data_IF_333074464960
#
_entry.id   IF_333074464960
#
_cell.length_a   1.000
_cell.length_b   1.000
_cell.length_c   1.000
_cell.angle_alpha   90.00
_cell.angle_beta   90.00
_cell.angle_gamma   90.00
#
_symmetry.space_group_name_H-M   'P 1'
#
loop_
_entity.id
_entity.type
_entity.pdbx_description
1 polymer ?
#
# COMPACT_ATOMS: atom_id res chain seq x y z
N UNK A 1 -12.17 -0.97 -9.50
CA UNK A 1 -11.72 -0.32 -8.98
C UNK A 1 -10.61 0.52 -10.00
N UNK A 2 -11.17 2.04 -9.84
CA UNK A 2 -9.52 2.72 -10.99
C UNK A 2 -8.43 3.36 -10.13
N UNK A 3 -7.63 3.39 -10.61
CA UNK A 3 -6.04 3.82 -10.41
C UNK A 3 -5.60 4.76 -10.92
N UNK A 4 -4.91 6.07 -10.78
CA UNK A 4 -4.19 6.97 -10.92
C UNK A 4 -2.80 6.95 -11.09
N UNK A 5 -2.30 6.02 -11.96
CA UNK A 5 -0.93 6.00 -11.63
C UNK A 5 0.33 6.86 -11.91
N UNK A 6 -0.22 7.77 -13.08
CA UNK A 6 0.91 8.76 -13.58
C UNK A 6 0.13 10.04 -13.98
N UNK A 7 0.35 11.35 -13.37
CA UNK A 7 -0.41 12.36 -13.39
C UNK A 7 0.81 13.41 -13.14
N UNK A 8 0.53 14.37 -14.14
CA UNK A 8 1.85 15.10 -14.02
C UNK A 8 1.84 16.21 -15.24
N UNK A 9 2.62 17.64 -15.09
CA UNK A 9 2.32 18.75 -16.03
C UNK A 9 4.12 19.77 -16.03
N UNK A 10 4.52 19.44 -17.20
CA UNK A 10 5.93 19.38 -17.35
C UNK A 10 5.86 20.93 -16.48
N UNK A 11 7.19 21.75 -15.45
CA UNK A 11 7.05 22.58 -15.03
C UNK A 11 6.88 24.02 -16.28
N UNK A 12 7.21 24.20 -17.42
CA UNK A 12 6.77 25.36 -18.47
C UNK A 12 5.86 25.47 -19.03
N UNK A 13 4.83 24.23 -18.81
CA UNK A 13 3.12 24.05 -19.28
C UNK A 13 2.03 24.15 -18.41
N UNK A 14 2.92 24.13 -16.86
CA UNK A 14 1.86 24.10 -15.35
C UNK A 14 1.21 25.78 -16.16
N UNK A 15 0.21 25.61 -14.63
CA UNK A 15 -0.85 27.05 -14.72
C UNK A 15 -1.59 27.31 -15.97
N UNK A 16 -1.48 26.75 -16.64
CA UNK A 16 -2.24 26.81 -18.10
C UNK A 16 -3.50 26.00 -18.44
N UNK A 17 -4.71 25.47 -16.95
CA UNK A 17 -5.40 24.63 -16.98
C UNK A 17 -5.01 23.22 -17.89
N UNK A 18 -4.19 23.08 -18.06
CA UNK A 18 -3.45 21.53 -18.11
C UNK A 18 -3.79 20.28 -17.69
N UNK A 19 -3.46 20.47 -16.02
CA UNK A 19 -3.99 19.71 -15.12
C UNK A 19 -5.08 19.33 -15.01
N UNK A 20 -6.20 20.60 -15.11
CA UNK A 20 -7.40 19.99 -15.13
C UNK A 20 -8.04 19.47 -16.05
N UNK A 21 -7.45 19.81 -17.22
CA UNK A 21 -8.01 19.05 -18.50
C UNK A 21 -7.89 17.15 -18.83
N UNK A 22 -6.28 17.55 -18.09
CA UNK A 22 -5.79 15.82 -17.91
C UNK A 22 -7.13 15.08 -16.44
N UNK A 23 -6.99 15.44 -15.73
CA UNK A 23 -7.88 14.91 -14.64
C UNK A 23 -9.67 15.25 -14.76
N UNK A 24 -10.23 15.89 -15.44
CA UNK A 24 -11.18 15.83 -16.37
C UNK A 24 -11.32 14.18 -17.09
N UNK A 25 -10.46 14.36 -17.79
CA UNK A 25 -10.58 13.09 -19.30
C UNK A 25 -10.31 11.99 -17.89
N UNK A 26 -9.02 11.97 -17.10
CA UNK A 26 -9.11 10.54 -16.41
C UNK A 26 -10.63 10.28 -15.72
N UNK A 27 -11.05 10.94 -15.18
CA UNK A 27 -12.57 10.85 -14.71
C UNK A 27 -13.42 10.52 -15.29
N UNK A 28 -13.52 10.85 -16.32
CA UNK A 28 -14.26 10.28 -17.75
C UNK A 28 -13.87 8.74 -18.05
N UNK A 29 -12.83 8.56 -18.15
CA UNK A 29 -11.74 6.90 -18.17
C UNK A 29 -12.22 6.03 -16.94
N UNK A 30 -12.47 6.71 -15.66
CA UNK A 30 -12.99 6.35 -14.59
C UNK A 30 -14.40 5.65 -14.66
N UNK A 31 -15.49 6.53 -15.27
CA UNK A 31 -16.84 6.27 -15.79
C UNK A 31 -17.55 5.59 -13.69
N UNK A 32 -17.32 6.98 -13.16
CA UNK A 32 -18.10 6.59 -11.51
C UNK A 32 -17.02 5.37 -11.00
N UNK A 33 -16.62 4.45 -11.18
CA UNK A 33 -15.59 3.14 -10.81
C UNK A 33 -14.76 4.32 -9.64
N UNK A 34 -15.26 3.57 -7.83
CA UNK A 34 -14.48 3.67 -6.99
C UNK A 34 -12.96 3.92 -7.34
N UNK A 35 -12.14 4.74 -7.21
CA UNK A 35 -10.59 5.71 -7.16
C UNK A 35 -9.66 5.63 -6.14
N UNK A 36 -8.64 5.37 -6.63
CA UNK A 36 -7.28 5.33 -5.68
C UNK A 36 -5.83 5.56 -6.30
N UNK A 37 -5.05 6.44 -5.27
CA UNK A 37 -3.68 6.21 -5.79
C UNK A 37 -2.86 7.12 -4.62
N UNK A 38 -1.30 6.96 -4.83
CA UNK A 38 -0.74 7.64 -3.86
C UNK A 38 0.16 8.76 -4.68
N UNK A 39 0.43 10.00 -3.55
CA UNK A 39 0.57 11.25 -4.35
C UNK A 39 1.58 11.92 -3.42
N UNK A 40 2.72 12.43 -3.75
CA UNK A 40 3.55 13.66 -2.95
C UNK A 40 3.08 14.55 -2.72
N UNK A 41 3.21 15.61 -1.67
CA UNK A 41 2.81 16.87 -1.46
C UNK A 41 3.27 17.55 -2.11
N UNK A 42 2.21 18.25 -3.37
CA UNK A 42 2.18 19.54 -4.23
C UNK A 42 0.84 20.06 -3.83
N UNK A 43 1.28 21.53 -3.32
CA UNK A 43 -0.24 22.08 -3.30
C UNK A 43 -1.13 22.51 -4.40
N UNK A 44 -0.46 22.57 -5.73
CA UNK A 44 -1.66 23.00 -6.89
C UNK A 44 -2.09 21.11 -6.94
N UNK A 45 -1.62 20.12 -7.28
CA UNK A 45 -1.76 18.70 -7.42
C UNK A 45 -3.02 18.57 -6.37
N UNK A 46 -2.61 18.70 -4.72
CA UNK A 46 -3.84 18.59 -3.66
C UNK A 46 -4.88 19.31 -3.93
N UNK A 47 -4.66 20.19 -4.40
CA UNK A 47 -5.86 21.33 -4.59
C UNK A 47 -7.27 20.51 -5.96
N UNK A 48 -5.92 19.64 -7.06
CA UNK A 48 -6.84 19.40 -7.94
C UNK A 48 -7.33 18.06 -7.18
N UNK A 49 -6.93 16.93 -7.11
CA UNK A 49 -7.10 15.99 -6.38
C UNK A 49 -8.92 16.66 -5.65
N UNK A 50 -8.88 17.44 -4.77
CA UNK A 50 -9.51 17.73 -3.46
C UNK A 50 -10.77 17.94 -4.34
N UNK A 51 -10.61 18.88 -5.52
CA UNK A 51 -11.76 19.41 -6.07
C UNK A 51 -12.03 18.39 -7.08
N UNK A 52 -11.67 17.28 -7.30
CA UNK A 52 -11.98 16.18 -8.24
C UNK A 52 -13.03 15.33 -6.88
N UNK A 53 -13.11 15.30 -6.08
CA UNK A 53 -13.98 14.66 -5.31
C UNK A 53 -13.34 14.00 -4.24
N UNK A 54 -11.39 13.21 -4.42
CA UNK A 54 -10.72 12.54 -3.50
C UNK A 54 -10.67 13.04 -1.69
N UNK A 55 -11.21 12.23 -1.00
CA UNK A 55 -9.78 12.00 0.01
C UNK A 55 -8.92 12.00 0.15
N UNK A 56 -8.28 12.69 1.57
CA UNK A 56 -6.58 12.82 1.26
C UNK A 56 -6.80 12.19 2.59
N UNK A 57 -5.82 11.32 2.50
CA UNK A 57 -5.72 10.50 4.23
C UNK A 57 -3.73 10.59 3.87
N UNK A 58 -3.36 11.22 4.71
CA UNK A 58 -1.53 11.60 4.79
C UNK A 58 -1.29 10.39 5.63
N UNK A 59 0.05 10.40 4.46
CA UNK A 59 0.99 9.04 4.63
C UNK A 59 1.92 8.84 5.79
N UNK A 60 2.16 8.37 6.71
CA UNK A 60 3.12 7.87 7.45
C UNK A 60 3.73 7.13 6.90
N UNK A 61 5.25 6.79 7.20
CA UNK A 61 6.44 5.88 7.02
C UNK A 61 6.86 5.55 8.28
N UNK A 62 7.97 4.58 8.51
CA UNK A 62 8.83 4.26 9.28
C UNK A 62 9.87 3.64 8.44
N UNK A 63 10.62 4.12 9.01
CA UNK A 63 12.29 4.37 8.20
C UNK A 63 13.78 3.96 9.55
N UNK A 64 14.44 3.28 9.02
CA UNK A 64 16.14 2.85 9.88
C UNK A 64 16.20 1.81 9.44
N UNK A 65 17.13 1.12 10.66
CA UNK A 65 17.48 -0.33 11.04
C UNK A 65 17.11 -1.05 11.93
N UNK A 66 16.50 -2.08 11.22
CA UNK A 66 15.90 -2.91 12.48
C UNK A 66 16.59 -3.48 13.45
N UNK A 67 16.14 -3.42 14.69
CA UNK A 67 16.91 -3.72 15.91
C UNK A 67 16.22 -4.99 16.57
N UNK A 68 17.68 -6.15 15.76
CA UNK A 68 17.16 -7.36 15.44
C UNK A 68 16.35 -7.96 16.76
N UNK A 69 17.42 -7.55 17.98
CA UNK A 69 16.98 -8.17 19.60
C UNK A 69 15.60 -7.90 19.55
N UNK A 70 15.07 -6.83 19.24
CA UNK A 70 13.48 -6.78 19.37
C UNK A 70 12.42 -7.32 18.54
N UNK A 71 13.12 -8.31 17.33
CA UNK A 71 11.58 -9.07 16.75
C UNK A 71 11.14 -10.52 17.52
N UNK A 72 9.89 -10.20 17.16
CA UNK A 72 9.09 -11.65 17.90
C UNK A 72 9.52 -13.21 17.37
N UNK A 73 9.09 -13.80 17.84
CA UNK A 73 8.93 -14.93 17.19
C UNK A 73 7.15 -14.90 16.47
N UNK A 74 7.71 -15.02 15.64
CA UNK A 74 6.22 -15.26 14.06
C UNK A 74 6.06 -16.37 14.05
N UNK A 75 4.80 -17.03 13.73
CA UNK A 75 4.64 -18.45 14.03
C UNK A 75 3.46 -18.47 12.94
N UNK A 76 3.05 -19.96 12.43
CA UNK A 76 2.09 -20.20 11.13
C UNK A 76 2.02 -19.36 9.88
N UNK A 77 3.13 -18.59 9.38
CA UNK A 77 3.66 -18.04 8.15
C UNK A 77 4.57 -19.17 7.16
N UNK A 78 4.05 -18.90 6.06
CA UNK A 78 4.73 -19.66 4.81
C UNK A 78 4.98 -19.31 3.62
N UNK A 79 5.90 -19.76 2.81
CA UNK A 79 5.88 -19.51 1.84
C UNK A 79 4.74 -19.37 0.79
N UNK A 80 4.55 -18.23 -0.20
CA UNK A 80 3.10 -18.07 -0.96
C UNK A 80 3.45 -18.66 -2.23
N UNK A 81 2.62 -18.74 -2.71
CA UNK A 81 3.21 -19.45 -4.41
C UNK A 81 0.90 -19.57 -4.89
N UNK A 82 1.70 -19.56 -6.40
CA UNK A 82 0.41 -19.10 -7.08
C UNK A 82 -0.90 -19.80 -6.78
N UNK A 83 -1.19 -21.21 -6.17
CA UNK A 83 -2.05 -21.36 -5.95
C UNK A 83 -3.10 -20.74 -4.69
N UNK A 84 -2.58 -19.79 -4.12
CA UNK A 84 -2.67 -18.57 -3.52
C UNK A 84 -3.51 -17.57 -3.82
N UNK A 85 -3.47 -17.47 -5.10
CA UNK A 85 -3.79 -16.04 -5.89
C UNK A 85 -5.58 -16.02 -5.77
N UNK A 86 -6.04 -17.02 -5.73
CA UNK A 86 -7.72 -16.82 -5.56
C UNK A 86 -7.82 -16.81 -4.31
N UNK A 87 -8.00 -16.73 -3.18
CA UNK A 87 -8.25 -16.46 -2.07
C UNK A 87 -7.59 -14.86 -1.72
N UNK A 88 -6.35 -14.58 -2.27
CA UNK A 88 -5.75 -13.43 -1.83
C UNK A 88 -6.49 -12.39 -2.67
N UNK A 89 -7.11 -12.64 -4.01
CA UNK A 89 -8.15 -11.94 -4.98
C UNK A 89 -9.48 -11.24 -4.26
N UNK A 90 -9.49 -12.78 -3.45
CA UNK A 90 -11.17 -12.30 -2.50
C UNK A 90 -10.92 -11.69 -1.47
N UNK A 91 -9.67 -11.54 -0.55
CA UNK A 91 -9.31 -10.53 0.33
C UNK A 91 -9.15 -9.12 -0.13
N UNK A 92 -8.68 -8.73 -1.16
CA UNK A 92 -8.53 -7.48 -1.89
C UNK A 92 -9.49 -7.29 -2.43
N UNK A 93 -10.50 -7.67 -2.69
CA UNK A 93 -12.10 -7.30 -3.28
C UNK A 93 -12.48 -6.94 -1.95
N UNK A 94 -12.85 -7.58 -0.55
CA UNK A 94 -13.10 -6.98 0.33
C UNK A 94 -12.34 -5.79 0.49
N UNK A 95 -11.07 -5.49 0.99
CA UNK A 95 -10.53 -4.46 1.43
C UNK A 95 -10.41 -3.59 0.31
N UNK A 96 -10.38 -3.53 -1.03
CA UNK A 96 -10.36 -2.08 -1.66
C UNK A 96 -10.91 -2.71 -2.87
N UNK A 97 -11.93 -3.27 -3.03
CA UNK A 97 -13.02 -3.58 -3.80
C UNK A 97 -12.77 -3.84 -5.36
N UNK A 98 -11.19 -4.31 -5.41
CA UNK A 98 -10.73 -5.05 -6.68
C UNK A 98 -9.58 -6.15 -6.35
N UNK A 99 -9.76 -7.03 -6.86
CA UNK A 99 -8.54 -7.85 -6.55
C UNK A 99 -7.04 -7.34 -7.60
N UNK A 100 -6.18 -7.76 -7.21
CA UNK A 100 -4.48 -7.48 -8.23
C UNK A 100 -5.19 -8.05 -9.82
N UNK A 101 -5.37 -9.39 -9.79
CA UNK A 101 -5.27 -10.16 -10.96
C UNK A 101 -4.36 -10.65 -10.92
N UNK A 102 -3.64 -10.40 -12.88
CA UNK A 102 -2.64 -10.66 -13.19
C UNK A 102 -1.02 -10.40 -12.64
N UNK A 103 -1.24 -8.83 -11.53
CA UNK A 103 -0.47 -8.23 -10.88
C UNK A 103 0.55 -9.21 -10.05
N UNK A 104 -0.53 -10.20 -9.55
CA UNK A 104 0.26 -11.06 -8.13
C UNK A 104 1.32 -12.40 -9.12
N UNK A 105 0.92 -12.96 -10.65
CA UNK A 105 1.73 -13.48 -10.84
C UNK A 105 3.28 -12.64 -11.22
N UNK A 106 3.18 -11.34 -11.42
CA UNK A 106 4.30 -10.64 -11.71
C UNK A 106 5.21 -10.32 -10.34
N UNK A 107 4.02 -10.05 -9.72
CA UNK A 107 4.98 -9.61 -8.10
C UNK A 107 5.41 -11.16 -7.56
N UNK A 108 5.17 -12.22 -7.70
CA UNK A 108 5.35 -13.68 -7.58
C UNK A 108 6.57 -14.02 -8.01
N UNK A 109 7.00 -13.55 -9.58
CA UNK A 109 8.01 -13.63 -10.04
C UNK A 109 9.33 -12.48 -9.84
N UNK A 110 8.77 -11.67 -8.76
CA UNK A 110 9.89 -10.59 -8.30
C UNK A 110 10.24 -10.35 -7.05
N UNK A 111 8.93 -10.39 -6.19
CA UNK A 111 8.92 -10.64 -4.69
C UNK A 111 8.78 -11.49 -4.02
N UNK A 112 9.27 -11.84 -2.82
CA UNK A 112 8.93 -13.03 -2.12
C UNK A 112 7.72 -12.75 -1.60
N UNK A 113 6.73 -14.17 -1.82
CA UNK A 113 5.36 -13.98 -0.88
C UNK A 113 5.25 -14.99 0.18
N UNK A 114 4.99 -14.27 1.28
CA UNK A 114 4.26 -14.98 2.66
C UNK A 114 3.35 -14.76 2.95
N UNK A 115 2.64 -16.28 3.49
CA UNK A 115 0.73 -15.84 3.61
C UNK A 115 1.05 -16.73 4.95
N UNK A 116 -0.38 -16.17 5.36
CA UNK A 116 -1.30 -16.98 6.36
C UNK A 116 -2.53 -17.49 5.47
N UNK A 117 -2.41 -18.86 5.46
CA UNK A 117 -3.24 -20.06 5.25
C UNK A 117 -4.24 -20.07 6.49
N UNK A 118 -4.48 -19.64 7.05
CA UNK A 118 -5.27 -19.88 8.37
C UNK A 118 -6.91 -19.37 7.68
N UNK A 119 -8.08 -19.76 7.90
CA UNK A 119 -9.17 -19.87 6.83
C UNK A 119 -9.70 -18.18 7.76
N UNK A 120 -9.37 -18.19 9.38
CA UNK A 120 -10.15 -17.27 10.21
C UNK A 120 -9.32 -15.60 10.55
N UNK A 121 -7.63 -16.30 9.62
CA UNK A 121 -6.73 -14.53 9.60
C UNK A 121 -6.19 -14.84 8.33
N UNK A 122 -6.98 -15.10 7.20
CA UNK A 122 -5.76 -15.03 5.97
C UNK A 122 -5.29 -13.42 5.54
N UNK A 123 -3.83 -13.68 5.19
CA UNK A 123 -3.54 -12.41 5.08
C UNK A 123 -1.96 -12.35 4.10
N UNK A 124 -1.57 -12.08 3.61
CA UNK A 124 -0.19 -12.02 2.42
C UNK A 124 0.98 -10.86 2.48
N UNK A 125 1.76 -10.89 2.26
CA UNK A 125 2.57 -10.00 1.93
C UNK A 125 3.68 -10.37 1.09
N UNK A 126 3.80 -9.20 0.18
CA UNK A 126 5.22 -9.49 -1.06
C UNK A 126 6.20 -8.55 -0.40
N UNK A 127 7.13 -9.30 -0.60
CA UNK A 127 8.82 -8.65 0.34
C UNK A 127 9.69 -8.42 -1.04
N UNK A 128 10.54 -7.38 -0.60
CA UNK A 128 11.69 -7.30 -1.95
C UNK A 128 12.92 -7.64 -1.84
N UNK A 129 13.63 -7.66 -2.43
CA UNK A 129 15.18 -8.18 -2.31
C UNK A 129 16.14 -7.43 -0.76
N UNK A 130 15.31 -6.22 0.15
CA UNK A 130 16.05 -5.95 0.78
C UNK A 130 15.24 -5.82 1.91
N UNK A 131 14.13 -6.73 1.46
CA UNK A 131 13.36 -7.23 2.97
C UNK A 131 12.02 -6.30 3.08
N UNK A 132 12.07 -5.45 2.65
CA UNK A 132 11.04 -4.00 2.52
C UNK A 132 9.51 -5.08 2.04
N UNK A 133 8.08 -4.52 2.91
CA UNK A 133 6.95 -4.52 2.62
C UNK A 133 6.48 -4.32 1.76
N UNK A 134 6.06 -4.54 0.31
CA UNK A 134 5.94 -4.06 -0.57
C UNK A 134 4.33 -3.89 -0.81
N UNK A 135 3.50 -4.65 -0.57
CA UNK A 135 2.33 -4.84 -0.57
C UNK A 135 2.01 -5.67 0.95
N UNK A 136 0.97 -5.47 1.12
CA UNK A 136 0.72 -6.26 3.03
C UNK A 136 -1.13 -6.16 2.56
N UNK A 137 -1.99 -7.41 2.64
CA UNK A 137 -3.59 -7.44 2.61
C UNK A 137 -3.70 -8.48 3.49
N UNK A 138 -4.26 -8.02 4.93
CA UNK A 138 -4.41 -9.33 5.87
C UNK A 138 -6.34 -8.85 6.42
N UNK A 139 -7.14 -9.77 6.28
CA UNK A 139 -8.53 -9.95 7.48
C UNK A 139 -8.66 -9.21 8.79
N UNK A 140 -7.33 -9.12 9.33
CA UNK A 140 -7.01 -8.33 10.74
C UNK A 140 -6.04 -7.74 11.11
N UNK A 141 -5.93 -6.79 11.82
CA UNK A 141 -4.66 -5.99 12.26
C UNK A 141 -3.01 -7.19 12.73
N UNK A 142 -4.00 -8.37 13.62
CA UNK A 142 -3.29 -8.82 14.44
C UNK A 142 -2.19 -9.87 13.28
N UNK A 143 -2.86 -10.62 11.78
CA UNK A 143 -2.27 -10.87 11.01
C UNK A 143 -1.29 -10.06 10.34
N UNK A 144 -1.95 -8.96 9.91
CA UNK A 144 -0.94 -7.94 9.22
C UNK A 144 0.33 -7.81 9.87
N UNK A 145 0.20 -7.30 11.60
CA UNK A 145 1.62 -6.94 12.54
C UNK A 145 2.39 -8.29 12.04
N UNK A 146 2.10 -9.45 12.28
CA UNK A 146 3.24 -10.45 11.98
C UNK A 146 3.44 -11.21 10.49
N UNK A 147 2.90 -10.72 9.56
CA UNK A 147 3.27 -10.31 8.22
C UNK A 147 4.75 -9.45 7.88
N UNK A 148 3.96 -8.19 8.60
CA UNK A 148 5.16 -7.32 8.81
C UNK A 148 5.96 -7.28 9.31
N UNK A 149 6.33 -8.07 10.99
CA UNK A 149 7.54 -8.53 11.62
C UNK A 149 8.06 -9.89 10.41
N UNK A 150 7.28 -10.25 9.69
CA UNK A 150 8.37 -11.39 8.82
C UNK A 150 9.38 -10.29 7.73
N UNK A 151 8.32 -9.54 7.51
CA UNK A 151 9.24 -8.66 6.25
C UNK A 151 10.28 -7.96 7.19
N UNK A 152 10.00 -7.29 8.25
CA UNK A 152 11.12 -6.90 9.05
C UNK A 152 12.53 -7.12 8.98
N UNK A 153 12.33 -8.74 9.66
CA UNK A 153 13.21 -9.81 9.69
C UNK A 153 13.99 -10.54 8.86
N UNK A 154 13.53 -10.08 7.45
CA UNK A 154 14.17 -10.24 6.51
C UNK A 154 14.78 -9.02 5.86
N UNK A 155 15.00 -8.03 6.53
CA UNK A 155 15.29 -6.86 5.59
C UNK A 155 17.02 -6.91 6.18
N UNK A 156 17.80 -6.30 5.50
CA UNK A 156 18.90 -6.24 5.28
C UNK A 156 20.05 -4.82 5.31
N UNK A 157 20.11 -3.98 6.57
CA UNK A 157 20.09 -2.79 6.41
C UNK A 157 19.50 -1.94 6.60
N UNK A 158 18.95 -0.22 6.31
CA UNK A 158 17.60 0.26 6.58
C UNK A 158 16.54 -0.09 5.46
N UNK A 159 15.41 -0.02 6.47
CA UNK A 159 14.04 -0.41 5.95
C UNK A 159 13.78 0.44 5.69
N UNK A 160 12.49 0.51 5.20
CA UNK A 160 10.93 1.54 4.69
C UNK A 160 10.05 0.87 4.75
N UNK A 161 8.30 1.10 5.94
CA UNK A 161 7.58 0.98 5.87
C UNK A 161 6.75 2.33 5.78
N UNK A 162 6.12 2.26 4.10
CA UNK A 162 5.61 3.25 3.50
C UNK A 162 3.69 3.32 3.74
N UNK A 163 3.49 4.25 3.11
CA UNK A 163 1.74 3.89 2.93
C UNK A 163 1.29 3.77 4.12
N UNK A 164 1.39 4.23 5.34
CA UNK A 164 0.78 3.99 6.61
C UNK A 164 -0.32 5.39 6.77
N UNK A 165 -1.73 4.98 6.66
CA UNK A 165 -2.65 5.70 7.17
C UNK A 165 -3.03 5.56 8.43
N UNK A 166 -3.94 6.40 8.61
CA UNK A 166 -4.99 6.21 10.15
C UNK A 166 -5.45 4.98 10.43
N UNK A 167 -5.73 4.42 9.59
CA UNK A 167 -6.78 2.89 9.56
C UNK A 167 -5.63 2.05 9.86
N UNK A 168 -4.79 1.98 9.57
CA UNK A 168 -3.42 1.32 9.10
C UNK A 168 -1.98 1.83 10.95
N UNK A 169 -2.58 2.45 11.50
CA UNK A 169 -1.74 2.53 12.88
C UNK A 169 -0.94 1.42 13.35
N UNK A 170 -1.28 0.41 13.25
CA UNK A 170 -0.72 -0.91 13.83
C UNK A 170 0.89 -1.05 13.47
N UNK A 171 0.28 -0.56 11.76
CA UNK A 171 2.01 -0.66 11.10
C UNK A 171 2.97 0.34 11.71
N UNK A 172 2.70 1.43 12.65
CA UNK A 172 3.53 2.40 13.51
C UNK A 172 3.97 1.91 14.66
N UNK A 173 2.88 0.95 15.39
CA UNK A 173 3.64 -0.05 16.28
C UNK A 173 4.40 -0.55 16.44
N UNK A 174 4.36 -1.87 15.04
CA UNK A 174 5.64 -2.35 14.93
C UNK A 174 6.65 -1.98 14.28
N UNK A 175 6.66 -0.26 13.90
CA UNK A 175 8.11 -0.11 13.40
C UNK A 175 8.45 0.83 14.58
N UNK A 176 7.92 1.04 15.39
CA UNK A 176 7.98 1.93 16.83
C UNK A 176 8.80 0.59 17.55
N UNK A 177 8.32 -0.57 17.87
CA UNK A 177 8.74 -1.67 18.44
C UNK A 177 9.83 -2.30 17.81
N UNK A 178 10.19 -2.02 16.69
CA UNK A 178 11.23 -2.55 15.69
C UNK A 178 12.36 -1.42 15.60
N UNK A 179 12.37 -0.68 16.73
CA UNK A 179 12.91 0.59 16.74
C UNK A 179 12.89 1.98 15.61
N UNK A 180 12.42 1.84 14.67
CA UNK A 180 12.68 2.31 13.58
C UNK A 180 12.21 4.21 13.68
N UNK A 181 12.52 5.16 13.02
CA UNK A 181 11.87 5.98 13.31
C UNK A 181 10.62 6.88 12.06
N UNK A 182 9.70 7.99 12.91
CA UNK A 182 8.47 7.67 12.44
C UNK A 182 8.59 9.26 11.69
N UNK A 183 8.36 8.91 9.89
CA UNK A 183 7.86 10.00 8.81
C UNK A 183 6.84 10.23 8.58
N UNK A 184 6.82 11.13 7.91
CA UNK A 184 5.71 11.27 7.10
C UNK A 184 5.93 11.68 5.62
N UNK A 185 5.01 11.25 4.52
CA UNK A 185 5.45 11.51 3.29
C UNK A 185 4.40 12.17 2.59
N UNK A 186 3.79 11.57 1.62
CA UNK A 186 2.29 12.46 0.79
C UNK A 186 1.11 11.69 1.21
N UNK A 187 0.33 11.73 0.65
CA UNK A 187 -1.28 10.84 0.96
C UNK A 187 -1.44 9.72 -0.37
N UNK A 188 -2.12 9.08 0.35
CA UNK A 188 -3.02 8.45 -0.12
C UNK A 188 -4.36 9.09 -0.49
N UNK A 189 -5.07 8.94 -1.66
CA UNK A 189 -6.17 9.70 -2.13
C UNK A 189 -7.09 8.18 -3.05
N UNK A 190 -8.15 8.78 -1.94
CA UNK A 190 -9.50 7.50 -2.48
C UNK A 190 -10.75 8.74 -2.97
N UNK A 191 -11.48 8.04 -3.64
CA UNK A 191 -13.00 8.10 -4.01
C UNK A 191 -14.05 7.30 -3.88
N UNK A 192 -15.16 7.20 -3.79
CA UNK A 192 -16.44 6.79 -3.83
C UNK A 192 -15.31 4.91 -2.94
N UNK A 193 -14.91 5.16 -2.57
CA UNK A 193 -14.22 4.14 -1.27
C UNK A 193 -13.69 4.20 0.23
N UNK A 194 -13.43 3.12 1.26
CA UNK A 194 -12.60 3.71 2.24
C UNK A 194 -11.56 3.64 2.03
N UNK A 195 -10.71 4.10 2.76
CA UNK A 195 -9.14 3.67 2.78
C UNK A 195 -9.10 2.18 2.93
N UNK A 196 -7.95 1.45 2.22
CA UNK A 196 -8.33 -0.01 2.81
C UNK A 196 -7.11 -0.29 4.10
N UNK A 197 -7.68 -1.59 4.86
CA UNK A 197 -7.46 -1.41 6.20
C UNK A 197 -7.90 -2.81 6.78
N UNK A 198 -7.11 -3.80 7.24
CA UNK A 198 -5.64 -3.88 7.20
C UNK A 198 -4.96 -3.53 6.07
N UNK A 199 -4.09 -3.07 5.53
CA UNK A 199 -3.34 -2.76 4.28
C UNK A 199 -2.57 -1.68 3.81
N UNK A 200 -1.40 -1.88 3.57
CA UNK A 200 0.11 -1.23 3.07
C UNK A 200 -0.09 -1.43 1.90
N UNK A 201 -0.65 0.06 1.01
CA UNK A 201 -0.69 -0.18 -0.95
C UNK A 201 1.38 -0.46 -1.26
N UNK A 202 1.02 -0.58 -2.54
CA UNK A 202 2.44 -0.35 -3.00
C UNK A 202 2.34 0.77 -3.70
N UNK A 203 3.67 1.85 -4.06
CA UNK A 203 3.55 2.65 -4.87
C UNK A 203 3.45 1.86 -6.47
N UNK A 204 3.59 0.97 -6.65
CA UNK A 204 3.67 0.22 -7.97
C UNK A 204 1.90 -0.71 -8.27
N UNK A 205 1.54 -0.85 -7.56
CA UNK A 205 0.59 -1.93 -7.43
C UNK A 205 -0.84 -1.01 -6.26
N UNK A 206 -1.42 -0.08 -6.65
CA UNK A 206 -2.34 -0.11 -5.76
C UNK A 206 -3.61 -0.60 -6.14
#
# INVERSE_FOLDING_TARGET
>A
MWVLATYGVLPGHQARGIGKRLMDAALRHADGRPGIFSSSVHAGATRRYRLAGFSLHPEMQMVGTVDRSMLPAVHGLQEGRADDFEWMDRLDRDLRLAGHGPDHGYMLDTLRLVVSRDAAKPGYVYIDDRGRASLLAAAHPETAQELLWEALASSQGDTLVNCITTPNEWAIDVGLAARLDIGQEGYIAVRGMPVPAPYLASGHFL
#
